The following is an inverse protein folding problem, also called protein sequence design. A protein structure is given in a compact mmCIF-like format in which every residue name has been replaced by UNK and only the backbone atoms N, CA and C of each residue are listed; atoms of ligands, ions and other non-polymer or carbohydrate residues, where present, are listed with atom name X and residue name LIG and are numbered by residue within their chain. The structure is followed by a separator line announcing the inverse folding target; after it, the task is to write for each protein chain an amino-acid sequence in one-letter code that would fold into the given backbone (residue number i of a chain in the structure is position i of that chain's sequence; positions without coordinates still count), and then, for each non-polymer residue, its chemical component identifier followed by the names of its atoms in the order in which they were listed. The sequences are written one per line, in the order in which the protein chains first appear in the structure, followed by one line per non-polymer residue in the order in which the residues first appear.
data_IF_130184550118
#
_entry.id   IF_130184550118
#
_cell.length_a   1.000
_cell.length_b   1.000
_cell.length_c   1.000
_cell.angle_alpha   90.00
_cell.angle_beta   90.00
_cell.angle_gamma   90.00
#
_symmetry.space_group_name_H-M   'P 1'
#
loop_
_entity.id
_entity.type
_entity.pdbx_description
1 polymer ?
#
# COMPACT_ATOMS: atom_id res chain seq x y z
N UNK A 1 31.06 -9.23 28.35
CA UNK A 1 30.16 -9.26 27.43
C UNK A 1 28.72 -8.04 27.43
N UNK A 2 29.21 -7.58 26.68
CA UNK A 2 28.29 -6.00 26.58
C UNK A 2 26.91 -6.57 26.26
N UNK A 3 25.89 -6.40 27.23
CA UNK A 3 24.66 -7.19 26.60
C UNK A 3 23.65 -6.01 25.65
N UNK A 4 24.22 -6.51 24.97
CA UNK A 4 22.72 -5.37 23.48
C UNK A 4 21.39 -5.11 24.41
N UNK A 5 20.93 -4.23 24.84
CA UNK A 5 19.76 -3.88 25.62
C UNK A 5 19.18 -3.72 24.04
N UNK A 6 18.21 -4.97 23.59
CA UNK A 6 17.30 -4.61 22.78
C UNK A 6 15.93 -3.48 23.03
N UNK A 7 15.60 -2.33 22.23
CA UNK A 7 14.86 -1.38 23.40
C UNK A 7 13.23 -2.42 22.61
N UNK A 8 12.53 -2.46 24.26
CA UNK A 8 11.17 -2.73 24.52
C UNK A 8 10.24 -2.13 23.78
N UNK A 9 10.46 -1.36 23.00
CA UNK A 9 9.47 -0.25 22.05
C UNK A 9 8.80 -0.21 20.54
N UNK A 10 8.33 0.41 20.42
CA UNK A 10 7.83 0.17 19.07
C UNK A 10 8.75 0.57 18.09
N UNK A 11 8.63 -0.21 16.59
CA UNK A 11 9.85 -0.37 15.80
C UNK A 11 10.26 0.98 15.23
N UNK A 12 11.35 1.46 15.62
CA UNK A 12 12.11 2.75 14.62
C UNK A 12 11.40 3.43 13.36
N UNK A 13 11.22 2.08 12.33
CA UNK A 13 10.35 2.80 11.40
C UNK A 13 8.76 2.90 11.37
N UNK A 14 8.26 2.60 12.43
CA UNK A 14 6.66 2.69 12.58
C UNK A 14 6.12 4.13 11.70
N UNK A 15 5.23 4.26 11.30
CA UNK A 15 4.73 5.12 10.16
C UNK A 15 3.58 5.55 11.34
N UNK A 16 3.46 6.74 11.72
CA UNK A 16 2.47 7.49 12.48
C UNK A 16 1.54 8.63 12.19
N UNK A 17 0.70 8.71 12.16
CA UNK A 17 -0.44 10.08 11.16
C UNK A 17 -0.20 11.16 12.47
N UNK A 18 0.26 12.19 12.51
CA UNK A 18 0.61 13.23 13.16
C UNK A 18 -0.70 13.96 13.78
N UNK A 19 -1.75 13.62 12.83
CA UNK A 19 -3.12 14.57 13.11
C UNK A 19 -3.67 13.80 13.81
N UNK A 20 -3.69 12.33 13.64
CA UNK A 20 -4.84 11.63 14.84
C UNK A 20 -4.31 10.80 15.55
N UNK A 21 -2.68 10.63 15.56
CA UNK A 21 -2.51 9.71 16.26
C UNK A 21 -2.42 7.85 16.21
N UNK A 22 -3.04 8.09 14.63
CA UNK A 22 -3.60 6.63 14.24
C UNK A 22 -1.61 6.00 13.43
N UNK A 23 -1.51 4.52 14.03
CA UNK A 23 -0.58 3.98 13.59
C UNK A 23 -0.75 2.87 13.04
N UNK A 24 -2.29 2.34 12.40
CA UNK A 24 -2.62 1.08 12.14
C UNK A 24 -2.80 0.71 10.58
N UNK A 25 -3.75 2.31 10.38
CA UNK A 25 -5.02 1.97 9.40
C UNK A 25 -4.18 2.88 8.30
N UNK A 26 -4.42 2.77 7.70
CA UNK A 26 -3.49 3.41 6.17
C UNK A 26 -4.23 2.32 4.56
N UNK A 27 -4.39 3.77 3.68
CA UNK A 27 -5.08 3.90 2.42
C UNK A 27 -4.08 4.25 1.56
N UNK A 28 -3.79 3.08 0.18
CA UNK A 28 -3.12 4.20 -0.74
C UNK A 28 -4.37 4.25 -2.11
N UNK A 29 -3.95 5.40 -2.61
CA UNK A 29 -5.01 5.68 -3.76
C UNK A 29 -4.55 6.37 -4.68
N UNK A 30 -4.36 5.19 -5.94
CA UNK A 30 -3.94 5.45 -7.29
C UNK A 30 -4.89 6.38 -7.85
N UNK A 31 -4.67 7.19 -8.87
CA UNK A 31 -5.54 8.74 -9.76
C UNK A 31 -5.17 7.40 -11.26
N UNK A 32 -6.30 7.43 -12.01
CA UNK A 32 -6.42 7.48 -13.18
C UNK A 32 -5.63 5.83 -13.49
N UNK A 33 -5.83 4.69 -13.19
CA UNK A 33 -5.30 3.96 -13.00
C UNK A 33 -6.57 3.03 -14.39
N UNK A 34 -5.53 2.20 -15.17
CA UNK A 34 -6.15 1.39 -16.42
C UNK A 34 -5.61 -0.10 -15.57
N UNK A 35 -6.70 -0.75 -15.70
CA UNK A 35 -6.62 -2.14 -15.63
C UNK A 35 -7.01 -2.82 -17.33
N UNK A 36 -5.78 -3.97 -17.78
CA UNK A 36 -6.44 -4.59 -18.47
C UNK A 36 -6.28 -6.07 -18.26
N UNK A 37 -7.28 -6.91 -18.43
CA UNK A 37 -7.31 -8.52 -18.13
C UNK A 37 -8.03 -8.86 -19.56
N UNK A 38 -6.93 -9.55 -19.89
CA UNK A 38 -6.97 -10.93 -21.07
C UNK A 38 -7.55 -12.13 -20.59
N UNK A 39 -8.76 -12.15 -20.96
CA UNK A 39 -9.69 -13.40 -20.95
C UNK A 39 -9.37 -14.64 -22.10
N UNK A 40 -9.57 -15.72 -22.02
CA UNK A 40 -9.71 -17.05 -22.80
C UNK A 40 -10.96 -17.53 -22.23
N UNK A 41 -11.82 -17.37 -23.28
CA UNK A 41 -13.09 -18.50 -23.75
C UNK A 41 -12.87 -20.20 -23.42
N UNK A 42 -13.78 -20.92 -22.71
CA UNK A 42 -13.51 -22.35 -22.36
C UNK A 42 -14.46 -22.70 -23.07
N UNK A 43 -14.21 -23.71 -23.54
CA UNK A 43 -15.17 -24.83 -24.35
C UNK A 43 -17.09 -24.61 -23.82
N UNK A 44 -17.05 -24.65 -22.68
CA UNK A 44 -18.30 -24.49 -22.05
C UNK A 44 -18.85 -22.97 -21.86
N UNK A 45 -18.23 -22.55 -22.61
CA UNK A 45 -18.56 -20.54 -22.62
C UNK A 45 -18.17 -19.75 -21.85
N UNK A 46 -17.59 -20.32 -20.38
CA UNK A 46 -17.47 -19.46 -19.42
C UNK A 46 -15.55 -18.84 -20.15
N UNK A 47 -14.83 -17.80 -18.87
CA UNK A 47 -13.96 -17.01 -19.32
C UNK A 47 -13.08 -17.26 -18.41
N UNK A 48 -11.85 -17.78 -18.56
CA UNK A 48 -10.85 -17.42 -17.70
C UNK A 48 -9.78 -16.52 -17.67
N UNK A 49 -9.44 -15.47 -16.67
CA UNK A 49 -8.54 -15.08 -16.87
C UNK A 49 -7.03 -15.30 -17.01
N UNK A 50 -6.08 -14.88 -17.70
CA UNK A 50 -4.85 -15.11 -18.18
C UNK A 50 -4.09 -14.45 -17.81
N UNK A 51 -3.79 -13.24 -17.24
CA UNK A 51 -2.95 -12.23 -17.54
C UNK A 51 -3.67 -10.90 -17.21
N UNK A 52 -3.40 -10.00 -16.19
CA UNK A 52 -3.82 -8.17 -15.99
C UNK A 52 -1.97 -8.02 -15.94
N UNK A 53 -2.76 -6.51 -16.72
CA UNK A 53 -1.44 -5.22 -16.90
C UNK A 53 -2.79 -4.17 -15.88
N UNK A 54 -1.59 -3.60 -15.13
CA UNK A 54 -2.05 -2.22 -14.33
C UNK A 54 -0.90 -1.27 -14.25
N UNK A 55 -1.72 -0.20 -15.21
CA UNK A 55 -0.96 1.21 -15.58
C UNK A 55 -1.43 2.29 -14.99
N UNK A 56 -0.63 3.01 -14.15
CA UNK A 56 -1.45 3.94 -13.79
C UNK A 56 -0.49 5.44 -13.89
N UNK A 57 -1.23 5.89 -14.33
CA UNK A 57 -1.44 7.74 -15.08
C UNK A 57 -1.59 8.47 -13.95
N UNK A 58 -1.84 8.32 -13.03
CA UNK A 58 -2.41 9.71 -12.23
C UNK A 58 -1.04 9.40 -10.77
N UNK A 59 -1.51 10.19 -9.83
CA UNK A 59 -0.70 10.21 -8.73
C UNK A 59 -1.21 8.80 -7.95
N UNK A 60 -0.54 8.74 -6.92
CA UNK A 60 -0.39 7.31 -6.18
C UNK A 60 -0.10 8.59 -4.70
N UNK A 61 -1.12 8.03 -4.03
CA UNK A 61 -1.29 9.14 -2.47
C UNK A 61 -1.51 7.72 -1.19
N UNK A 62 -0.48 8.25 -0.26
CA UNK A 62 -0.53 7.77 1.01
C UNK A 62 -1.53 8.16 2.01
N UNK A 63 -2.58 8.02 2.28
CA UNK A 63 -3.63 8.52 3.34
C UNK A 63 -3.60 7.60 5.00
N UNK A 64 -4.13 8.64 5.65
CA UNK A 64 -4.13 7.95 7.05
C UNK A 64 -5.88 7.59 7.10
N UNK A 65 -5.95 5.87 7.07
CA UNK A 65 -7.50 5.26 6.80
C UNK A 65 -8.21 5.98 8.18
N UNK A 66 -7.93 6.63 9.07
CA UNK A 66 -8.88 7.15 10.02
C UNK A 66 -9.29 8.99 10.00
N UNK A 67 -8.67 9.93 9.74
CA UNK A 67 -8.91 10.69 9.55
C UNK A 67 -8.71 11.53 7.76
N UNK A 68 -8.43 11.11 7.21
CA UNK A 68 -7.76 11.11 5.52
C UNK A 68 -6.53 12.09 5.79
N UNK A 69 -5.97 12.30 6.66
CA UNK A 69 -4.78 13.30 6.60
C UNK A 69 -4.06 12.38 5.21
N UNK A 70 -3.14 13.60 4.42
CA UNK A 70 -2.20 12.98 3.42
C UNK A 70 -1.02 12.95 3.93
N UNK A 71 -0.48 11.49 3.87
CA UNK A 71 0.82 10.86 4.73
C UNK A 71 1.59 10.56 3.14
N UNK A 72 1.38 10.89 1.92
CA UNK A 72 2.01 10.77 1.02
C UNK A 72 3.45 11.13 0.83
N UNK A 73 4.02 11.88 1.47
CA UNK A 73 5.64 12.59 1.98
C UNK A 73 6.05 10.89 2.47
N UNK A 74 5.71 10.13 3.26
CA UNK A 74 5.91 9.59 3.47
C UNK A 74 5.85 7.85 2.59
N UNK A 75 5.04 7.77 1.89
CA UNK A 75 5.21 6.67 0.49
C UNK A 75 6.02 6.27 0.50
N UNK A 76 7.35 6.58 0.13
CA UNK A 76 8.50 6.05 -0.45
C UNK A 76 9.05 4.99 0.87
N UNK A 77 9.05 5.37 1.83
CA UNK A 77 9.19 4.39 3.57
C UNK A 77 8.09 3.36 3.16
N UNK A 78 7.22 3.76 3.10
CA UNK A 78 5.80 2.71 2.80
C UNK A 78 6.39 1.28 1.86
N UNK A 79 6.97 1.90 1.11
CA UNK A 79 6.96 0.67 -0.02
C UNK A 79 7.84 0.07 0.58
N UNK A 80 9.39 0.48 1.04
CA UNK A 80 10.12 -0.27 1.71
C UNK A 80 9.84 -1.21 2.56
N UNK A 81 8.44 -1.23 3.16
CA UNK A 81 7.81 -2.19 3.95
C UNK A 81 7.20 -3.04 4.28
N UNK A 82 6.43 -3.01 2.68
CA UNK A 82 5.41 -4.01 2.23
C UNK A 82 6.37 -5.61 1.58
N UNK A 83 5.63 -6.57 1.96
CA UNK A 83 6.41 -7.72 1.82
C UNK A 83 5.48 -8.80 1.36
#
# INVERSE_FOLDING_TARGET
MKKVKIPTGEPAGRITCQACGNSTDFVEVAENVLVTTHYVQNADGSFTPQENETEIHGEVRLLCGKCGTDLTPFHGHFLEMIF
#
